data_IF_052203208585
#
_entry.id   IF_052203208585
#
_cell.length_a   1.000
_cell.length_b   1.000
_cell.length_c   1.000
_cell.angle_alpha   90.00
_cell.angle_beta   90.00
_cell.angle_gamma   90.00
#
_symmetry.space_group_name_H-M   'P 1'
#
loop_
_entity.id
_entity.type
_entity.pdbx_description
1 polymer ?
#
# COMPACT_ATOMS: atom_id res chain seq x y z
N UNK A 1 21.31 27.10 11.60
CA UNK A 1 21.12 27.05 11.60
C UNK A 1 19.88 26.33 11.75
N UNK A 2 19.86 26.30 12.03
CA UNK A 2 18.74 25.57 11.91
C UNK A 2 18.38 24.71 11.25
N UNK A 3 18.49 24.81 10.52
CA UNK A 3 17.78 23.78 9.59
C UNK A 3 17.91 22.49 9.86
N UNK A 4 18.80 22.17 10.57
CA UNK A 4 18.81 21.11 10.80
C UNK A 4 18.15 20.57 11.69
N UNK A 5 17.45 21.11 12.35
CA UNK A 5 16.68 20.86 13.25
C UNK A 5 14.72 20.83 12.61
N UNK A 6 15.30 20.86 11.47
CA UNK A 6 13.73 20.90 10.80
C UNK A 6 12.95 19.77 11.14
N UNK A 7 11.66 19.61 11.10
CA UNK A 7 11.06 18.30 10.95
C UNK A 7 11.04 17.87 10.09
N UNK A 8 11.07 16.45 9.50
CA UNK A 8 10.47 15.85 8.24
C UNK A 8 9.07 16.30 7.48
N UNK A 9 9.17 16.68 6.41
CA UNK A 9 7.79 16.55 5.74
C UNK A 9 7.05 16.13 5.86
N UNK A 10 5.37 16.66 6.18
CA UNK A 10 4.55 15.72 6.69
C UNK A 10 4.19 14.84 5.90
N UNK A 11 3.36 14.06 5.76
CA UNK A 11 3.26 13.20 4.05
C UNK A 11 1.85 14.19 4.15
N UNK A 12 1.70 14.14 3.09
CA UNK A 12 0.72 14.56 1.98
C UNK A 12 -0.04 13.69 0.96
N UNK A 13 -1.40 14.46 0.23
CA UNK A 13 -1.97 13.38 -0.68
C UNK A 13 -0.55 13.21 -1.61
N UNK A 14 0.20 14.42 -2.11
CA UNK A 14 0.82 14.14 -3.37
C UNK A 14 2.03 13.06 -2.77
N UNK A 15 2.21 13.01 -1.70
CA UNK A 15 2.93 11.58 -1.30
C UNK A 15 2.53 10.46 -1.35
N UNK A 16 0.87 10.24 -0.85
CA UNK A 16 0.10 8.96 -1.11
C UNK A 16 0.18 9.06 -3.12
N UNK A 17 -0.23 9.48 -3.53
CA UNK A 17 0.00 9.55 -4.77
C UNK A 17 1.58 9.06 -5.84
N UNK A 18 2.23 9.44 -5.15
CA UNK A 18 3.30 8.76 -5.46
C UNK A 18 3.71 7.66 -4.75
N UNK A 19 3.32 7.32 -3.58
CA UNK A 19 3.49 5.60 -3.22
C UNK A 19 2.49 4.64 -4.11
N UNK A 20 1.31 5.41 -4.37
CA UNK A 20 0.39 4.77 -5.58
C UNK A 20 1.15 4.61 -6.91
N UNK A 21 2.07 5.39 -7.38
CA UNK A 21 3.28 5.02 -8.42
C UNK A 21 3.90 4.02 -8.74
N UNK A 22 4.34 4.35 -6.95
CA UNK A 22 6.01 3.02 -7.22
C UNK A 22 4.96 1.98 -6.89
N UNK A 23 3.98 1.46 -6.10
CA UNK A 23 3.02 0.33 -6.65
C UNK A 23 2.67 -0.17 -8.03
N UNK A 24 2.47 0.63 -8.72
CA UNK A 24 1.96 0.82 -9.89
C UNK A 24 2.85 -0.25 -11.06
N UNK A 25 4.30 0.67 -10.68
CA UNK A 25 5.63 0.35 -11.31
C UNK A 25 5.76 -0.94 -10.77
N UNK A 26 5.56 -1.62 -9.57
CA UNK A 26 5.89 -2.79 -8.48
C UNK A 26 7.59 -2.46 -8.46
N UNK A 27 7.83 -1.41 -7.74
CA UNK A 27 9.27 -0.80 -7.48
C UNK A 27 8.90 -0.88 -6.08
N UNK A 28 9.78 -1.96 -5.39
CA UNK A 28 9.79 -2.16 -3.89
C UNK A 28 10.59 -1.49 -3.63
N UNK A 29 11.98 -1.23 -3.90
CA UNK A 29 12.78 -0.14 -3.68
C UNK A 29 12.54 1.37 -3.28
N UNK A 30 11.22 2.01 -4.20
CA UNK A 30 11.16 3.01 -4.12
C UNK A 30 10.13 2.77 -2.62
N UNK A 31 8.94 1.92 -2.78
CA UNK A 31 8.16 2.18 -1.36
C UNK A 31 8.63 1.85 -0.29
N UNK A 32 10.01 1.16 0.07
CA UNK A 32 10.18 0.99 1.08
C UNK A 32 10.93 2.63 1.18
N UNK A 33 11.35 3.07 0.50
CA UNK A 33 11.66 4.54 0.56
C UNK A 33 10.88 5.84 1.53
N UNK A 34 9.23 5.17 1.47
CA UNK A 34 8.23 5.90 2.25
C UNK A 34 8.19 5.16 3.39
N UNK A 35 8.71 4.38 3.52
CA UNK A 35 8.24 3.59 5.10
C UNK A 35 9.05 3.68 5.82
N UNK A 36 9.09 3.48 7.29
CA UNK A 36 9.63 3.69 8.91
C UNK A 36 10.49 2.23 8.72
N UNK A 37 11.05 1.92 9.58
CA UNK A 37 11.53 0.38 9.71
C UNK A 37 11.08 -0.52 10.28
N UNK A 38 10.00 0.11 11.54
CA UNK A 38 9.32 -0.57 12.39
C UNK A 38 8.08 -0.83 11.35
N UNK A 39 7.77 -0.51 9.76
CA UNK A 39 6.21 -0.76 9.40
C UNK A 39 5.25 -1.35 9.47
N UNK A 40 4.68 -1.58 9.73
CA UNK A 40 3.61 -3.22 9.41
C UNK A 40 2.58 -2.47 8.10
N UNK A 41 2.04 -3.69 7.57
CA UNK A 41 1.22 -4.34 6.42
C UNK A 41 0.36 -5.20 6.69
N UNK A 42 -0.95 -4.54 7.12
CA UNK A 42 -2.14 -5.78 7.08
C UNK A 42 -2.64 -5.94 5.47
N UNK A 43 -2.62 -6.99 5.14
CA UNK A 43 -3.12 -7.51 4.14
C UNK A 43 -5.14 -7.64 4.30
N UNK A 44 -5.39 -7.34 2.94
CA UNK A 44 -6.91 -7.41 2.77
C UNK A 44 -7.31 -8.83 3.56
N UNK A 45 -6.39 -10.02 2.45
CA UNK A 45 -7.05 -11.22 3.69
C UNK A 45 -6.25 -11.66 4.23
N UNK A 46 -6.60 -13.00 5.25
CA UNK A 46 -5.62 -13.64 6.10
C UNK A 46 -7.02 -14.08 7.00
N UNK A 47 -6.25 -14.97 8.01
CA UNK A 47 -6.86 -15.99 8.92
C UNK A 47 -7.24 -14.77 10.38
N UNK A 48 -6.61 -13.97 10.62
CA UNK A 48 -6.94 -13.18 11.60
C UNK A 48 -7.61 -11.71 11.42
N UNK A 49 -8.52 -11.20 12.59
CA UNK A 49 -9.29 -10.11 12.38
C UNK A 49 -8.34 -8.53 11.59
N UNK A 50 -7.42 -8.52 11.51
CA UNK A 50 -6.29 -8.11 10.69
C UNK A 50 -6.18 -8.07 9.13
N UNK A 51 -6.46 -9.53 9.06
CA UNK A 51 -5.70 -10.11 7.83
C UNK A 51 -4.62 -10.30 8.02
N UNK A 52 -3.75 -10.42 7.09
CA UNK A 52 -2.41 -11.24 7.43
C UNK A 52 -1.52 -9.90 7.75
N UNK A 53 -0.60 -10.10 8.75
CA UNK A 53 0.10 -8.81 9.38
C UNK A 53 1.68 -9.37 9.22
N UNK A 54 2.17 -7.95 8.24
CA UNK A 54 3.50 -8.28 8.17
C UNK A 54 4.50 -6.74 8.85
N UNK A 55 5.64 -7.02 9.94
CA UNK A 55 6.00 -6.48 10.47
C UNK A 55 7.50 -5.80 10.22
N UNK A 56 7.66 -4.56 9.74
CA UNK A 56 9.44 -4.35 9.62
C UNK A 56 9.68 -4.48 8.02
N UNK A 57 10.31 -3.86 7.72
CA UNK A 57 11.00 -3.50 6.25
C UNK A 57 10.97 -4.66 5.38
N UNK A 58 11.35 -5.80 6.21
CA UNK A 58 11.65 -6.84 5.19
C UNK A 58 10.24 -7.92 5.01
N UNK A 59 9.88 -7.99 5.92
CA UNK A 59 8.49 -8.73 5.79
C UNK A 59 7.71 -7.81 5.50
N UNK A 60 7.51 -6.85 5.09
CA UNK A 60 6.42 -5.96 4.57
C UNK A 60 6.80 -5.66 2.69
N UNK A 61 8.32 -5.22 2.29
CA UNK A 61 8.79 -5.41 0.98
C UNK A 61 8.35 -7.16 0.60
N UNK A 62 8.76 -7.87 1.44
CA UNK A 62 8.23 -9.66 0.68
C UNK A 62 7.02 -9.70 0.70
N UNK A 63 5.74 -9.45 1.52
CA UNK A 63 4.62 -9.27 1.48
C UNK A 63 4.22 -8.44 0.37
N UNK A 64 4.73 -7.16 0.11
CA UNK A 64 4.55 -6.40 -1.20
C UNK A 64 4.86 -7.08 -2.60
N UNK A 65 5.95 -7.58 -2.82
CA UNK A 65 6.41 -8.57 -3.89
C UNK A 65 5.68 -9.63 -4.21
N UNK A 66 5.30 -10.18 -3.24
CA UNK A 66 3.86 -11.57 -3.04
C UNK A 66 3.03 -11.05 -4.18
N UNK A 67 2.33 -9.66 -4.20
CA UNK A 67 1.03 -9.33 -4.45
C UNK A 67 1.93 -9.54 -6.31
N UNK A 68 3.08 -8.63 -6.60
CA UNK A 68 3.42 -8.40 -7.76
C UNK A 68 3.62 -9.64 -8.61
N UNK A 69 4.09 -10.80 -7.55
CA UNK A 69 4.25 -12.11 -8.27
C UNK A 69 3.03 -13.07 -8.70
N UNK A 70 2.27 -12.56 -8.09
CA UNK A 70 0.71 -13.36 -8.09
C UNK A 70 -0.11 -12.69 -9.23
N UNK A 71 0.22 -11.53 -9.43
CA UNK A 71 -0.53 -10.88 -10.08
C UNK A 71 0.29 -9.64 -11.14
N UNK A 72 1.21 -10.20 -12.13
CA UNK A 72 2.06 -9.67 -12.87
C UNK A 72 1.79 -8.10 -13.15
N UNK A 73 0.53 -8.40 -13.64
CA UNK A 73 -0.19 -7.03 -14.09
C UNK A 73 -1.16 -6.30 -13.02
N UNK A 74 -0.94 -6.28 -12.17
CA UNK A 74 -1.21 -5.82 -10.56
C UNK A 74 -1.49 -4.42 -10.59
N UNK A 75 -2.35 -3.89 -10.71
CA UNK A 75 -2.84 -2.10 -11.13
C UNK A 75 -3.61 -1.97 -10.18
N UNK A 76 -3.69 -0.09 -9.34
CA UNK A 76 -4.42 0.15 -8.57
C UNK A 76 -4.86 1.54 -8.86
N UNK A 77 -6.11 1.56 -9.74
CA UNK A 77 -5.95 2.87 -10.27
C UNK A 77 -7.53 3.72 -9.89
N UNK A 78 -7.81 4.55 -10.57
CA UNK A 78 -8.93 5.88 -9.85
C UNK A 78 -8.12 6.17 -8.79
N UNK A 79 -6.71 6.37 -8.37
CA UNK A 79 -6.28 6.91 -6.63
C UNK A 79 -6.78 7.80 -6.96
N UNK A 80 -7.19 8.00 -5.35
CA UNK A 80 -7.76 9.32 -4.75
C UNK A 80 -7.06 9.14 -3.38
N UNK A 81 -6.67 10.44 -2.77
CA UNK A 81 -5.72 10.26 -1.72
C UNK A 81 -6.36 11.54 -0.82
N UNK A 82 -6.44 11.05 0.42
CA UNK A 82 -6.47 12.34 1.42
C UNK A 82 -5.63 11.93 2.87
N UNK A 83 -5.37 12.59 3.62
CA UNK A 83 -4.49 13.06 4.57
C UNK A 83 -5.16 14.39 5.45
N UNK A 84 -5.10 13.20 6.73
CA UNK A 84 -5.18 14.61 7.73
C UNK A 84 -4.45 14.33 8.88
N UNK A 85 -3.42 14.92 9.69
CA UNK A 85 -2.61 14.99 10.84
C UNK A 85 -2.18 13.84 10.52
N UNK A 86 -1.69 12.73 11.19
CA UNK A 86 -0.68 11.56 10.95
C UNK A 86 -1.53 10.17 10.26
N UNK A 87 -2.70 10.64 10.06
CA UNK A 87 -3.70 9.72 9.60
C UNK A 87 -4.19 9.61 7.76
N UNK A 88 -4.38 8.64 6.55
CA UNK A 88 -4.52 8.96 5.42
C UNK A 88 -5.23 7.80 4.90
N UNK A 89 -5.75 7.92 3.82
CA UNK A 89 -6.87 6.85 2.94
C UNK A 89 -6.23 7.54 1.47
N UNK A 90 -5.76 5.90 0.84
CA UNK A 90 -5.74 6.47 -0.40
C UNK A 90 -7.18 5.22 -1.03
N UNK A 91 -7.89 5.73 -1.41
CA UNK A 91 -8.89 5.01 -2.69
C UNK A 91 -8.83 4.34 -3.85
N UNK A 92 -9.15 2.96 -4.19
CA UNK A 92 -8.75 2.41 -5.78
C UNK A 92 -9.17 1.49 -6.28
N UNK A 93 -9.09 1.14 -7.19
CA UNK A 93 -9.96 0.12 -8.01
C UNK A 93 -8.57 -0.76 -8.37
N UNK A 94 -8.89 -1.91 -8.03
CA UNK A 94 -7.42 -2.84 -7.82
C UNK A 94 -7.84 -4.12 -9.45
N UNK A 95 -6.85 -4.23 -9.67
CA UNK A 95 -7.20 -5.01 -10.99
C UNK A 95 -5.94 -5.89 -11.27
N UNK A 96 -6.32 -7.08 -11.54
CA UNK A 96 -4.89 -8.32 -11.95
C UNK A 96 -5.40 -9.49 -11.77
N UNK A 97 -4.29 -10.17 -12.59
CA UNK A 97 -4.68 -11.60 -13.35
C UNK A 97 -3.95 -12.30 -12.44
N UNK A 98 -4.57 -13.81 -11.71
CA UNK A 98 -3.96 -14.45 -11.14
C UNK A 98 -3.41 -15.02 -12.40
N UNK A 99 -1.91 -16.01 -12.07
CA UNK A 99 -1.24 -17.05 -12.56
C UNK A 99 -2.16 -18.01 -12.85
N UNK A 100 -3.03 -18.56 -12.10
CA UNK A 100 -3.86 -19.40 -12.67
C UNK A 100 -4.98 -19.36 -13.66
N UNK A 101 -5.33 -17.68 -14.47
CA UNK A 101 -5.89 -17.45 -15.29
C UNK A 101 -7.20 -17.05 -14.57
N UNK A 102 -7.37 -16.67 -13.57
CA UNK A 102 -8.34 -15.71 -13.32
C UNK A 102 -8.36 -14.35 -12.98
N UNK A 103 -9.64 -13.66 -12.68
CA UNK A 103 -8.74 -12.38 -12.56
C UNK A 103 -9.88 -11.24 -11.59
N UNK A 104 -9.10 -10.38 -10.98
CA UNK A 104 -9.91 -9.45 -10.00
C UNK A 104 -10.08 -8.20 -10.53
N UNK A 105 -11.07 -7.49 -10.30
CA UNK A 105 -11.06 -5.98 -10.50
C UNK A 105 -12.54 -5.85 -9.61
N UNK A 106 -11.62 -5.04 -8.48
CA UNK A 106 -12.68 -4.42 -6.97
C UNK A 106 -12.18 -2.97 -6.49
N UNK A 107 -12.81 -2.51 -5.81
CA UNK A 107 -12.34 -1.55 -5.40
C UNK A 107 -12.33 -1.67 -4.07
N UNK A 108 -11.44 -0.52 -3.58
CA UNK A 108 -10.69 -0.70 -1.95
C UNK A 108 -10.02 0.25 -1.80
N UNK A 109 -9.26 0.29 -0.75
CA UNK A 109 -8.62 1.29 0.00
C UNK A 109 -7.84 1.05 1.10
N UNK A 110 -7.05 1.51 1.18
CA UNK A 110 -5.79 1.63 2.11
C UNK A 110 -6.35 3.03 3.93
N UNK A 111 -5.91 2.50 4.52
CA UNK A 111 -6.05 3.15 5.77
C UNK A 111 -4.67 3.31 5.88
N UNK A 112 -3.74 4.59 6.25
CA UNK A 112 -2.43 4.84 6.76
C UNK A 112 -2.31 5.43 7.83
N UNK A 113 -1.22 5.20 8.91
CA UNK A 113 -0.82 5.99 9.89
C UNK A 113 0.27 6.52 9.37
N UNK A 114 0.94 7.72 9.84
CA UNK A 114 2.35 8.41 9.33
C UNK A 114 2.97 8.97 10.92
N UNK A 115 4.11 8.41 10.46
CA UNK A 115 5.01 8.94 11.44
C UNK A 115 5.87 9.28 11.21
N UNK A 116 6.77 10.64 11.72
CA UNK A 116 7.93 11.20 11.18
C UNK A 116 8.18 11.95 9.43
N UNK A 117 7.14 11.79 8.90
CA UNK A 117 6.80 12.09 7.10
C UNK A 117 7.41 10.70 6.94
N UNK A 118 6.88 9.42 7.12
CA UNK A 118 6.53 8.40 6.10
C UNK A 118 5.73 7.58 6.75
N UNK A 119 5.33 6.87 6.09
CA UNK A 119 4.31 5.59 6.24
C UNK A 119 4.44 4.94 7.36
N UNK A 120 4.22 4.22 8.11
CA UNK A 120 3.96 3.86 9.79
C UNK A 120 3.70 2.54 9.55
N UNK A 121 2.17 2.71 9.03
CA UNK A 121 1.08 1.50 8.98
C UNK A 121 0.21 1.80 7.41
N UNK A 122 0.04 0.45 7.10
CA UNK A 122 -0.71 0.73 5.72
C UNK A 122 -2.08 -0.34 5.97
N UNK A 123 -2.64 -0.65 6.17
CA UNK A 123 -3.88 -1.40 6.06
C UNK A 123 -4.48 -1.50 4.85
N UNK A 124 -4.57 -2.48 4.53
CA UNK A 124 -5.36 -2.58 2.77
C UNK A 124 -7.17 -3.49 3.38
N UNK A 125 -7.57 -2.56 2.50
CA UNK A 125 -9.57 -3.13 2.52
C UNK A 125 -10.01 -3.09 1.46
N UNK A 126 -10.52 -4.38 0.67
CA UNK A 126 -10.90 -4.77 -0.97
C UNK A 126 -12.18 -5.26 -0.21
N UNK A 127 -13.50 -4.64 -1.65
CA UNK A 127 -14.21 -5.59 -1.50
C UNK A 127 -14.08 -7.00 -2.23
N UNK A 128 -14.94 -7.88 -1.54
CA UNK A 128 -14.65 -9.19 -1.83
C UNK A 128 -15.94 -9.97 -3.09
N UNK A 129 -15.19 -10.46 -4.42
CA UNK A 129 -16.28 -10.16 -5.31
C UNK A 129 -16.10 -11.78 -6.08
N UNK A 130 -16.55 -12.55 -6.77
CA UNK A 130 -15.91 -14.08 -7.62
C UNK A 130 -15.30 -13.70 -8.21
N UNK A 131 -14.41 -14.63 -8.43
CA UNK A 131 -13.15 -14.84 -9.32
C UNK A 131 -13.94 -14.56 -10.60
N UNK A 132 -13.45 -13.52 -11.69
CA UNK A 132 -13.69 -13.34 -13.24
C UNK A 132 -12.88 -14.49 -14.24
N UNK A 133 -13.36 -14.89 -15.17
CA UNK A 133 -12.48 -15.53 -16.24
C UNK A 133 -11.54 -14.61 -16.57
N UNK A 134 -10.22 -14.15 -17.04
CA UNK A 134 -9.25 -13.98 -17.54
C UNK A 134 -9.76 -13.89 -18.77
#
# INVERSE_FOLDING_TARGET
MADTLTAPAAVTAATLAAFSDAFNRHDANALMGFMTEDCVFDAAGGPDVHGTRSVGRDAVRAAFEAVFKTFPDAHWGRGRHYVTGNRGVSEWVFTGTHAEGWRIEAEGCDLFEFRDGLIAVKRAFRKERPKQPA
#
